data_IF_386732366913
#
_entry.id   IF_386732366913
#
_cell.length_a   1.000
_cell.length_b   1.000
_cell.length_c   1.000
_cell.angle_alpha   90.00
_cell.angle_beta   90.00
_cell.angle_gamma   90.00
#
_symmetry.space_group_name_H-M   'P 1'
#
loop_
_entity.id
_entity.type
_entity.pdbx_description
1 polymer ?
#
# COMPACT_ATOMS: atom_id res chain seq x y z
N UNK A 1 -21.11 -3.92 24.27
CA UNK A 1 -22.30 -3.80 24.74
C UNK A 1 -22.67 -5.13 23.60
N UNK A 2 -23.86 -6.00 24.21
CA UNK A 2 -24.07 -7.06 23.36
C UNK A 2 -25.88 -6.62 23.29
N UNK A 3 -26.13 -5.95 22.45
CA UNK A 3 -27.45 -5.46 22.07
C UNK A 3 -28.30 -6.90 22.05
N UNK A 4 -28.91 -7.31 22.85
CA UNK A 4 -29.67 -8.60 22.99
C UNK A 4 -31.12 -8.39 22.00
N UNK A 5 -30.50 -9.33 20.79
CA UNK A 5 -31.64 -9.22 20.05
C UNK A 5 -32.90 -10.22 20.17
N UNK A 6 -32.80 -10.49 21.29
CA UNK A 6 -34.50 -11.12 22.02
C UNK A 6 -35.59 -9.82 22.16
N UNK A 7 -35.62 -10.13 20.62
CA UNK A 7 -37.29 -9.08 20.59
C UNK A 7 -36.87 -8.14 19.04
N UNK A 8 -36.13 -8.05 18.48
CA UNK A 8 -36.23 -7.85 17.05
C UNK A 8 -36.95 -8.39 15.88
N UNK A 9 -37.71 -8.14 15.23
CA UNK A 9 -38.02 -8.94 13.78
C UNK A 9 -37.13 -9.80 12.78
N UNK A 10 -37.21 -11.12 12.50
CA UNK A 10 -36.25 -11.90 12.18
C UNK A 10 -35.27 -11.22 10.99
N UNK A 11 -36.15 -10.40 9.72
CA UNK A 11 -35.74 -9.89 8.61
C UNK A 11 -35.20 -7.94 9.18
N UNK A 12 -35.28 -7.66 10.82
CA UNK A 12 -34.35 -6.42 10.80
C UNK A 12 -33.48 -6.72 11.13
N UNK A 13 -32.97 -8.02 12.17
CA UNK A 13 -32.48 -8.51 12.58
C UNK A 13 -30.93 -8.97 11.85
N UNK A 14 -31.72 -9.37 10.48
CA UNK A 14 -30.98 -10.21 9.46
C UNK A 14 -29.96 -9.00 8.74
N UNK A 15 -30.92 -7.56 8.33
CA UNK A 15 -30.66 -6.47 7.48
C UNK A 15 -29.26 -6.07 8.34
N UNK A 16 -29.37 -5.39 9.71
CA UNK A 16 -28.38 -5.27 11.00
C UNK A 16 -27.46 -5.84 10.80
N UNK A 17 -27.21 -7.01 10.39
CA UNK A 17 -26.17 -8.14 10.35
C UNK A 17 -25.60 -7.57 8.97
N UNK A 18 -25.78 -7.74 7.87
CA UNK A 18 -25.45 -7.48 6.52
C UNK A 18 -25.10 -6.40 5.83
N UNK A 19 -25.96 -4.95 7.29
CA UNK A 19 -25.43 -3.87 7.17
C UNK A 19 -24.01 -3.28 7.85
N UNK A 20 -23.79 -4.76 8.97
CA UNK A 20 -22.97 -4.06 9.63
C UNK A 20 -22.98 -3.33 11.00
N UNK A 21 -24.44 -3.06 11.31
CA UNK A 21 -24.92 -2.19 12.47
C UNK A 21 -24.73 -2.73 13.96
N UNK A 22 -24.66 -4.30 13.61
CA UNK A 22 -24.54 -4.57 14.65
C UNK A 22 -23.36 -4.06 15.92
N UNK A 23 -22.31 -3.84 15.49
CA UNK A 23 -21.18 -3.39 16.12
C UNK A 23 -20.44 -2.97 15.29
N UNK A 24 -19.18 -1.77 16.06
CA UNK A 24 -18.06 -0.86 15.98
C UNK A 24 -17.03 -2.16 15.63
N UNK A 25 -16.44 -2.20 14.53
CA UNK A 25 -15.08 -2.46 13.90
C UNK A 25 -14.33 -1.73 13.63
N UNK A 26 -12.96 -2.20 14.27
CA UNK A 26 -11.87 -0.74 13.43
C UNK A 26 -11.22 -1.67 12.58
N UNK A 27 -10.18 -1.09 11.10
CA UNK A 27 -9.73 -1.85 10.53
C UNK A 27 -8.33 -1.65 10.65
N UNK A 28 -8.04 -0.30 12.09
CA UNK A 28 -6.66 -0.56 12.25
C UNK A 28 -5.79 -1.49 13.17
N UNK A 29 -4.77 -1.53 12.27
CA UNK A 29 -3.79 -2.71 12.36
C UNK A 29 -4.23 -3.74 11.27
N UNK A 30 -5.01 -3.71 10.64
CA UNK A 30 -5.17 -5.15 9.55
C UNK A 30 -4.92 -4.99 8.35
N UNK A 31 -4.67 -5.67 7.58
CA UNK A 31 -5.09 -5.87 6.37
C UNK A 31 -5.88 -5.84 5.56
N UNK A 32 -6.16 -5.10 4.94
CA UNK A 32 -7.45 -5.10 4.28
C UNK A 32 -7.51 -5.52 2.69
N UNK A 33 -7.84 -6.49 1.68
CA UNK A 33 -7.73 -6.89 0.49
C UNK A 33 -7.77 -5.92 -0.16
N UNK A 34 -6.99 -6.29 -1.03
CA UNK A 34 -6.80 -5.05 -2.48
C UNK A 34 -6.03 -3.51 -1.83
N UNK A 35 -5.64 -3.37 -0.60
CA UNK A 35 -5.10 -2.11 -0.91
C UNK A 35 -3.02 -2.10 -0.87
N UNK A 36 -3.19 -3.62 -0.68
CA UNK A 36 -1.31 -3.73 -0.55
C UNK A 36 -1.32 -3.82 -2.10
N UNK A 37 -1.22 -3.77 -3.50
CA UNK A 37 -1.67 -2.87 -4.68
C UNK A 37 -1.18 -1.86 -5.02
N UNK A 38 -2.44 -0.77 -4.07
CA UNK A 38 -2.32 0.62 -4.47
C UNK A 38 -1.22 1.11 -3.34
N UNK A 39 -0.20 1.19 -4.00
CA UNK A 39 1.21 1.80 -3.68
C UNK A 39 1.79 2.52 -4.90
N UNK A 40 2.98 3.57 -5.17
CA UNK A 40 3.74 4.12 -5.89
C UNK A 40 4.77 4.71 -4.63
N UNK A 41 6.32 4.58 -5.60
CA UNK A 41 7.46 4.95 -4.95
C UNK A 41 7.84 6.01 -6.23
N UNK A 42 8.05 7.27 -5.99
CA UNK A 42 8.97 7.75 -6.38
C UNK A 42 10.40 8.06 -6.48
N UNK A 43 11.08 7.29 -6.99
CA UNK A 43 12.55 7.06 -7.11
C UNK A 43 12.95 7.94 -8.41
N UNK A 44 13.47 9.24 -8.08
CA UNK A 44 14.39 9.83 -8.58
C UNK A 44 15.91 9.44 -8.82
N UNK A 45 16.32 9.57 -9.97
CA UNK A 45 17.55 9.02 -10.45
C UNK A 45 18.41 10.14 -10.50
N UNK A 46 19.58 10.00 -10.23
CA UNK A 46 20.96 11.44 -9.91
C UNK A 46 21.17 11.03 -11.49
N UNK A 47 21.25 12.34 -12.17
CA UNK A 47 22.23 12.23 -13.15
C UNK A 47 23.36 12.05 -13.03
N UNK A 48 24.04 10.89 -13.61
CA UNK A 48 25.32 10.64 -13.74
C UNK A 48 26.06 11.04 -14.70
N UNK A 49 26.93 12.03 -14.89
CA UNK A 49 27.79 12.59 -16.21
C UNK A 49 29.02 11.16 -16.27
N UNK A 50 29.70 11.40 -17.54
CA UNK A 50 30.52 10.78 -18.16
C UNK A 50 31.89 11.26 -18.31
N UNK A 51 32.81 11.06 -17.23
CA UNK A 51 33.74 11.71 -17.31
C UNK A 51 34.77 11.56 -18.73
N UNK A 52 35.12 12.54 -19.29
CA UNK A 52 36.13 12.17 -21.16
C UNK A 52 37.46 12.29 -21.02
N UNK A 53 37.69 13.31 -20.28
CA UNK A 53 39.38 14.08 -19.95
C UNK A 53 40.02 13.63 -18.33
N UNK A 54 41.02 13.54 -18.84
CA UNK A 54 42.20 12.99 -17.73
C UNK A 54 41.50 11.56 -16.59
N UNK A 55 41.41 10.62 -17.83
CA UNK A 55 40.47 9.39 -16.67
C UNK A 55 41.52 8.45 -16.93
N UNK A 56 41.95 8.20 -15.17
CA UNK A 56 42.69 6.89 -15.23
C UNK A 56 42.59 5.80 -15.43
N UNK A 57 43.26 5.50 -16.47
CA UNK A 57 43.34 4.30 -17.03
C UNK A 57 43.05 4.01 -18.61
N UNK A 58 43.53 4.82 -19.15
CA UNK A 58 43.64 5.02 -21.01
C UNK A 58 41.87 5.24 -21.27
N UNK A 59 42.29 5.39 -22.72
CA UNK A 59 41.37 5.77 -23.31
C UNK A 59 40.56 4.22 -23.98
N UNK A 60 40.95 3.14 -23.64
CA UNK A 60 40.57 1.81 -24.13
C UNK A 60 39.43 1.24 -23.00
N UNK A 61 38.91 2.12 -21.78
CA UNK A 61 38.30 1.76 -20.40
C UNK A 61 36.75 2.31 -20.54
N UNK A 62 35.75 1.52 -20.73
CA UNK A 62 34.49 2.32 -20.52
C UNK A 62 34.02 3.47 -19.87
N UNK A 63 33.58 4.58 -20.42
CA UNK A 63 33.87 5.62 -19.25
C UNK A 63 32.31 5.29 -18.27
N UNK A 64 32.72 5.79 -17.38
CA UNK A 64 31.80 5.60 -15.97
C UNK A 64 30.60 6.86 -16.15
N UNK A 65 29.40 6.56 -15.78
CA UNK A 65 28.86 5.42 -15.87
C UNK A 65 28.31 5.24 -16.58
N UNK A 66 28.57 3.46 -16.80
CA UNK A 66 27.99 2.59 -17.53
C UNK A 66 26.68 2.37 -17.78
#
# INVERSE_FOLDING_TARGET
MDVDDEGMDPIEAEMRRVMGFARFRSTKNTKVPGNDKLYGVRKEKKTKYRQYMNRPGGFNRPLSPG
#
